data_IF_123993525934
#
_entry.id   IF_123993525934
#
_cell.length_a   1.000
_cell.length_b   1.000
_cell.length_c   1.000
_cell.angle_alpha   90.00
_cell.angle_beta   90.00
_cell.angle_gamma   90.00
#
_symmetry.space_group_name_H-M   'P 1'
#
loop_
_entity.id
_entity.type
_entity.pdbx_description
1 polymer ?
#
# COMPACT_ATOMS: atom_id res chain seq x y z
N UNK A 1 27.65 8.82 -0.46
CA UNK A 1 26.48 8.60 -0.09
C UNK A 1 25.52 8.87 -1.43
N UNK A 2 24.37 8.02 -1.43
CA UNK A 2 23.36 8.33 -2.34
C UNK A 2 22.61 9.67 -2.61
N UNK A 3 23.27 10.19 -4.39
CA UNK A 3 22.65 11.18 -4.54
C UNK A 3 21.17 11.67 -4.57
N UNK A 4 20.17 10.58 -4.14
CA UNK A 4 19.14 10.74 -4.30
C UNK A 4 18.05 10.34 -2.29
N UNK A 5 19.64 10.79 -1.66
CA UNK A 5 19.34 10.90 -0.33
C UNK A 5 18.34 12.24 0.79
N UNK A 6 19.21 13.13 0.17
CA UNK A 6 18.95 14.68 0.42
C UNK A 6 17.61 14.68 -0.17
N UNK A 7 17.13 14.51 -1.42
CA UNK A 7 16.01 15.14 -1.74
C UNK A 7 14.88 14.27 -1.47
N UNK A 8 14.81 12.85 -1.24
CA UNK A 8 14.18 11.67 -0.26
C UNK A 8 14.10 12.43 0.99
N UNK A 9 14.79 12.97 2.10
CA UNK A 9 14.35 13.63 3.08
C UNK A 9 13.67 14.65 2.86
N UNK A 10 13.97 15.43 1.79
CA UNK A 10 13.12 16.70 1.84
C UNK A 10 11.55 16.26 1.59
N UNK A 11 11.67 15.52 0.77
CA UNK A 11 10.06 15.04 0.05
C UNK A 11 9.52 14.33 1.66
N UNK A 12 10.04 13.93 2.15
CA UNK A 12 9.37 12.97 3.34
C UNK A 12 9.31 13.99 4.21
N UNK A 13 9.88 15.02 3.86
CA UNK A 13 9.38 16.08 5.32
C UNK A 13 8.17 16.67 4.72
N UNK A 14 8.18 17.21 3.59
CA UNK A 14 6.61 17.91 3.16
C UNK A 14 5.35 16.73 2.94
N UNK A 15 5.66 15.68 3.08
CA UNK A 15 4.68 15.05 3.01
C UNK A 15 4.09 14.76 4.43
N UNK A 16 4.85 14.67 5.55
CA UNK A 16 4.46 14.18 6.88
C UNK A 16 5.13 14.89 7.73
N UNK A 17 5.11 16.38 7.34
CA UNK A 17 4.95 17.51 8.66
C UNK A 17 5.58 17.90 9.12
N UNK A 18 6.75 16.33 9.58
CA UNK A 18 7.91 17.12 10.84
C UNK A 18 9.08 16.17 10.89
N UNK A 19 10.41 16.63 11.12
CA UNK A 19 11.44 15.59 11.30
C UNK A 19 11.22 14.79 12.03
N UNK A 20 10.53 14.11 13.15
CA UNK A 20 10.25 13.00 14.13
C UNK A 20 9.65 12.08 12.96
N UNK A 21 8.09 12.46 12.46
CA UNK A 21 7.58 11.70 11.33
C UNK A 21 8.79 10.75 10.48
N UNK A 22 9.04 11.52 9.74
CA UNK A 22 10.19 10.98 9.24
C UNK A 22 10.94 10.01 9.74
N UNK A 23 11.23 10.21 10.54
CA UNK A 23 12.57 9.71 11.48
C UNK A 23 11.80 8.14 11.85
N UNK A 24 10.47 8.25 11.86
CA UNK A 24 9.59 7.31 12.59
C UNK A 24 9.54 6.50 10.95
N UNK A 25 9.31 6.72 10.30
CA UNK A 25 8.73 5.86 8.89
C UNK A 25 10.14 5.24 8.41
N UNK A 26 11.34 5.95 9.00
CA UNK A 26 12.55 5.52 8.07
C UNK A 26 13.27 4.37 8.86
N UNK A 27 12.88 4.32 10.28
CA UNK A 27 13.51 3.56 11.30
C UNK A 27 12.87 2.31 11.02
N UNK A 28 11.53 1.97 10.02
CA UNK A 28 11.23 1.26 9.44
C UNK A 28 11.41 0.77 8.04
N UNK A 29 11.38 2.00 7.60
CA UNK A 29 11.62 1.82 5.97
C UNK A 29 12.81 2.87 5.72
N UNK A 30 14.21 1.95 6.20
CA UNK A 30 15.40 2.78 5.25
C UNK A 30 15.43 2.96 3.81
N UNK A 31 15.10 1.86 2.91
CA UNK A 31 14.89 1.51 1.74
C UNK A 31 14.48 3.02 1.13
N UNK A 32 13.49 3.87 1.71
CA UNK A 32 13.08 5.17 1.50
C UNK A 32 14.19 6.06 0.98
N UNK A 33 15.03 6.23 1.32
CA UNK A 33 16.65 7.05 1.10
C UNK A 33 17.00 6.77 0.24
N UNK A 34 16.69 5.46 -0.59
CA UNK A 34 17.79 5.15 -1.95
C UNK A 34 16.42 5.06 -2.58
N UNK A 35 15.08 4.76 -2.46
CA UNK A 35 14.15 4.65 -3.90
C UNK A 35 14.23 6.09 -4.55
N UNK A 36 13.50 5.91 -5.78
CA UNK A 36 13.06 6.75 -6.56
C UNK A 36 11.00 7.25 -6.19
N UNK A 37 11.24 8.02 -4.52
CA UNK A 37 10.36 8.51 -4.22
C UNK A 37 9.14 9.08 -5.10
N UNK A 38 9.75 10.27 -6.28
CA UNK A 38 9.33 10.63 -6.94
C UNK A 38 8.62 9.90 -8.27
N UNK A 39 8.48 8.60 -8.46
CA UNK A 39 8.22 8.03 -8.89
C UNK A 39 7.24 6.86 -8.39
N UNK A 40 7.37 6.86 -7.32
CA UNK A 40 7.01 5.79 -6.50
C UNK A 40 5.98 6.13 -5.09
N UNK A 41 6.38 6.55 -4.12
CA UNK A 41 5.57 7.32 -3.05
C UNK A 41 4.84 8.04 -3.24
N UNK A 42 5.46 9.57 -4.03
CA UNK A 42 4.66 10.46 -3.88
C UNK A 42 3.27 10.53 -5.52
N UNK A 43 3.88 9.95 -6.43
CA UNK A 43 2.39 9.99 -7.07
C UNK A 43 1.51 8.82 -6.78
N UNK A 44 1.97 7.51 -5.45
CA UNK A 44 0.86 6.96 -5.08
C UNK A 44 0.04 7.37 -3.90
N UNK A 45 0.28 8.36 -3.23
CA UNK A 45 -0.33 8.98 -1.97
C UNK A 45 -1.01 10.17 -3.21
N UNK A 46 -0.97 10.58 -3.86
CA UNK A 46 -1.54 11.46 -4.44
C UNK A 46 -2.88 10.98 -5.62
N UNK A 47 -2.28 9.63 -6.27
CA UNK A 47 -3.58 8.66 -6.22
C UNK A 47 -5.04 8.04 -5.57
N UNK A 48 -4.34 7.78 -4.13
CA UNK A 48 -5.02 7.53 -3.16
C UNK A 48 -6.25 9.00 -2.40
N UNK A 49 -5.22 9.87 -2.89
CA UNK A 49 -5.96 11.30 -2.09
C UNK A 49 -6.71 11.41 -3.22
N UNK A 50 -6.54 11.12 -4.63
CA UNK A 50 -7.89 11.48 -5.83
C UNK A 50 -9.17 10.52 -5.64
N UNK A 51 -8.83 9.25 -4.83
CA UNK A 51 -9.50 8.38 -4.89
C UNK A 51 -10.54 8.88 -3.57
N UNK A 52 -10.50 9.91 -2.93
CA UNK A 52 -11.26 10.36 -1.85
C UNK A 52 -10.75 9.82 -0.56
N UNK A 53 -9.39 9.53 -0.88
CA UNK A 53 -8.64 8.61 0.76
C UNK A 53 -8.05 9.78 1.41
N UNK A 54 -8.80 10.15 3.05
CA UNK A 54 -8.12 11.41 3.55
C UNK A 54 -6.74 10.97 3.93
N UNK A 55 -5.91 12.44 3.68
CA UNK A 55 -3.92 12.31 3.89
C UNK A 55 -3.70 11.63 5.11
N UNK A 56 -4.26 11.69 6.45
CA UNK A 56 -4.14 10.93 7.72
C UNK A 56 -4.26 9.64 7.84
N UNK A 57 -5.48 9.30 7.10
CA UNK A 57 -5.67 8.00 6.58
C UNK A 57 -4.34 7.21 5.97
N UNK A 58 -3.92 7.78 4.77
CA UNK A 58 -2.70 7.68 3.51
C UNK A 58 -1.63 7.50 4.53
N UNK A 59 -1.24 8.24 5.43
CA UNK A 59 -0.29 8.52 6.36
C UNK A 59 -0.04 6.98 7.36
N UNK A 60 -1.45 7.08 7.97
CA UNK A 60 -1.41 5.64 8.57
C UNK A 60 -1.35 4.59 8.21
N UNK A 61 -1.35 4.66 6.96
CA UNK A 61 -1.59 3.06 5.80
C UNK A 61 0.07 3.14 5.40
N UNK A 62 0.64 4.52 5.56
CA UNK A 62 2.69 4.32 5.16
C UNK A 62 2.77 3.93 6.35
N UNK A 63 2.71 3.66 7.28
CA UNK A 63 3.31 3.44 9.16
C UNK A 63 3.20 1.97 8.82
N UNK A 64 1.74 1.55 8.05
CA UNK A 64 1.83 0.25 8.63
C UNK A 64 1.95 -0.86 7.49
N UNK A 65 2.10 -0.79 6.43
CA UNK A 65 1.75 -0.98 5.04
C UNK A 65 2.61 -0.64 3.84
N UNK A 66 4.07 0.05 4.65
CA UNK A 66 5.30 1.06 3.79
C UNK A 66 4.96 0.31 2.11
N UNK A 67 5.42 -0.83 2.28
CA UNK A 67 5.97 -1.53 1.03
C UNK A 67 4.70 -1.29 -0.32
N UNK A 68 3.36 -1.24 0.27
CA UNK A 68 2.30 -1.07 -1.13
C UNK A 68 2.37 0.67 -1.87
N UNK A 69 3.03 1.34 -1.18
CA UNK A 69 3.46 2.63 -1.71
C UNK A 69 4.72 2.55 -2.79
N UNK A 70 5.79 1.45 -2.46
CA UNK A 70 6.64 1.52 -3.31
C UNK A 70 6.52 1.02 -4.49
N UNK A 71 5.63 0.82 -5.28
CA UNK A 71 5.54 0.24 -6.56
C UNK A 71 5.21 1.52 -7.65
N UNK A 72 5.52 1.27 -9.27
CA UNK A 72 5.24 2.98 -9.87
C UNK A 72 4.04 2.84 -10.18
N UNK A 73 3.68 4.03 -10.12
CA UNK A 73 2.19 4.85 -10.58
C UNK A 73 1.10 4.02 -10.86
N UNK A 74 1.83 3.46 -12.17
CA UNK A 74 0.57 3.10 -13.13
C UNK A 74 0.46 1.74 -12.37
N UNK A 75 1.61 0.91 -11.74
CA UNK A 75 0.97 -0.39 -11.12
C UNK A 75 -0.03 -0.25 -9.78
N UNK A 76 0.30 1.37 -9.23
CA UNK A 76 -0.84 1.44 -8.05
C UNK A 76 -2.24 2.06 -8.79
N UNK A 77 -2.34 2.74 -9.71
CA UNK A 77 -3.54 2.93 -10.33
C UNK A 77 -4.39 1.64 -10.75
N UNK A 78 -3.88 0.79 -11.64
CA UNK A 78 -4.35 -0.37 -11.99
C UNK A 78 -4.56 -1.20 -10.25
N UNK A 79 -4.30 -1.07 -9.63
CA UNK A 79 -4.09 -2.17 -8.26
C UNK A 79 -5.26 -1.17 -7.28
N UNK A 80 -5.90 0.28 -7.36
CA UNK A 80 -6.65 0.58 -6.75
C UNK A 80 -8.19 0.31 -7.72
N UNK A 81 -7.71 0.36 -9.20
CA UNK A 81 -8.92 0.03 -9.69
C UNK A 81 -9.36 -1.10 -9.57
N UNK A 82 -8.88 -1.80 -9.83
CA UNK A 82 -9.13 -4.01 -9.35
C UNK A 82 -9.33 -4.04 -7.90
N UNK A 83 -9.46 -3.22 -6.92
CA UNK A 83 -9.42 -3.21 -5.86
C UNK A 83 -11.05 -2.18 -5.57
N UNK A 84 -11.28 -1.06 -6.04
CA UNK A 84 -12.66 -0.69 -6.56
C UNK A 84 -14.01 -1.93 -7.24
N UNK A 85 -13.13 -2.91 -8.22
CA UNK A 85 -13.82 -3.40 -8.93
C UNK A 85 -14.41 -4.46 -8.64
N UNK A 86 -13.48 -5.19 -7.24
CA UNK A 86 -13.68 -6.08 -6.31
C UNK A 86 -15.06 -5.77 -5.50
N UNK A 87 -15.40 -4.42 -5.34
CA UNK A 87 -16.19 -4.09 -4.09
C UNK A 87 -15.29 -3.76 -2.80
N UNK A 88 -14.39 -3.61 -2.79
CA UNK A 88 -13.65 -3.92 -1.66
C UNK A 88 -13.94 -2.52 -0.86
N UNK A 89 -14.39 -2.26 0.42
CA UNK A 89 -14.84 -0.93 0.90
C UNK A 89 -13.72 0.33 1.30
N UNK A 90 -13.64 1.33 0.24
CA UNK A 90 -12.86 2.02 -0.04
C UNK A 90 -12.36 2.95 1.67
N UNK A 91 -11.22 3.12 1.42
CA UNK A 91 -10.51 4.08 3.04
C UNK A 91 -10.50 3.22 4.16
N UNK A 92 -11.02 1.54 3.82
CA UNK A 92 -10.86 0.72 4.91
C UNK A 92 -9.26 -0.21 4.61
N UNK A 93 -8.56 -0.58 6.04
CA UNK A 93 -7.35 -1.52 5.93
C UNK A 93 -7.49 -2.30 4.95
N UNK A 94 -8.53 -2.97 4.59
CA UNK A 94 -8.81 -4.19 3.25
C UNK A 94 -8.51 -3.38 2.06
N UNK A 95 -8.81 -2.15 1.73
CA UNK A 95 -8.84 -1.24 0.75
C UNK A 95 -7.23 -1.67 0.43
N UNK A 96 -6.24 -1.09 1.25
CA UNK A 96 -4.99 -0.76 1.05
C UNK A 96 -4.41 -2.13 1.49
N UNK A 97 -5.00 -3.51 1.60
CA UNK A 97 -4.38 -4.38 1.53
C UNK A 97 -4.53 -5.31 0.44
N UNK A 98 -5.73 -5.06 -0.42
CA UNK A 98 -6.05 -5.59 -1.76
C UNK A 98 -5.54 -5.17 -2.58
N UNK A 99 -4.72 -3.77 -2.42
CA UNK A 99 -4.25 -2.91 -3.59
C UNK A 99 -2.61 -3.47 -3.35
N UNK A 100 -2.45 -3.79 -1.68
CA UNK A 100 -1.04 -4.00 -2.09
C UNK A 100 -0.98 -5.77 -2.76
N UNK A 101 -2.19 -6.65 -2.51
CA UNK A 101 -2.20 -7.75 -3.71
C UNK A 101 -2.17 -7.79 -5.14
N UNK A 102 -2.59 -6.61 -5.19
CA UNK A 102 -2.72 -6.33 -6.76
C UNK A 102 -2.10 -5.64 -7.37
N UNK A 103 -0.79 -4.96 -6.05
CA UNK A 103 0.29 -4.40 -7.13
C UNK A 103 1.39 -5.70 -7.78
N UNK A 104 0.77 -7.37 -7.37
CA UNK A 104 1.67 -8.12 -7.50
C UNK A 104 1.14 -9.08 -8.18
N UNK A 105 -0.16 -9.30 -8.12
CA UNK A 105 -0.85 -10.15 -8.76
C UNK A 105 -1.84 -9.58 -9.96
N UNK A 106 -2.22 -10.21 -10.74
CA UNK A 106 -3.06 -10.21 -12.19
C UNK A 106 -5.13 -10.71 -11.21
N UNK A 107 -5.88 -10.12 -11.58
CA UNK A 107 -7.08 -10.21 -11.02
C UNK A 107 -7.86 -11.43 -11.14
N UNK A 108 -7.11 -12.63 -12.25
CA UNK A 108 -7.50 -13.74 -12.48
C UNK A 108 -6.72 -14.78 -11.32
N UNK A 109 -5.43 -14.00 -11.02
CA UNK A 109 -4.73 -14.82 -9.92
C UNK A 109 -5.31 -14.52 -8.01
N UNK A 110 -5.74 -13.15 -8.76
CA UNK A 110 -6.69 -12.88 -7.10
C UNK A 110 -8.03 -13.84 -7.35
N UNK A 111 -8.75 -14.21 -7.94
CA UNK A 111 -9.95 -14.71 -8.30
C UNK A 111 -10.03 -16.45 -7.71
N UNK A 112 -8.69 -16.83 -8.37
CA UNK A 112 -8.50 -18.14 -7.57
C UNK A 112 -8.08 -18.31 -6.80
N UNK A 113 -7.16 -17.31 -5.86
CA UNK A 113 -6.78 -17.07 -4.46
C UNK A 113 -8.13 -17.19 -3.51
N UNK A 114 -8.76 -16.21 -4.11
CA UNK A 114 -10.42 -16.51 -2.80
C UNK A 114 -10.72 -17.57 -3.62
N UNK A 115 -11.07 -18.17 -4.53
CA UNK A 115 -11.64 -19.67 -4.81
C UNK A 115 -10.98 -20.92 -4.08
N UNK A 116 -9.48 -20.49 -3.62
CA UNK A 116 -8.32 -21.71 -3.29
C UNK A 116 -9.43 -21.45 -1.75
N UNK A 117 -9.25 -20.32 -0.97
CA UNK A 117 -9.50 -19.88 0.39
C UNK A 117 -11.10 -20.55 0.47
N UNK A 118 -11.89 -20.28 -0.12
CA UNK A 118 -13.43 -21.22 -0.24
C UNK A 118 -13.17 -22.36 -0.17
N UNK A 119 -12.54 -23.11 -1.13
CA UNK A 119 -12.16 -24.19 -0.81
C UNK A 119 -11.38 -24.94 0.08
N UNK A 120 -11.13 -24.30 0.87
CA UNK A 120 -10.17 -24.46 2.52
C UNK A 120 -11.06 -24.09 3.70
N UNK A 121 -12.41 -24.20 3.01
CA UNK A 121 -13.97 -23.83 4.21
C UNK A 121 -13.55 -22.01 4.69
N UNK A 122 -12.83 -21.06 4.56
CA UNK A 122 -12.77 -20.14 4.51
C UNK A 122 -14.30 -19.23 4.14
N UNK A 123 -15.04 -18.56 5.12
CA UNK A 123 -16.05 -17.64 4.71
C UNK A 123 -15.60 -16.51 3.99
N UNK A 124 -16.45 -15.61 3.21
CA UNK A 124 -16.18 -14.61 2.48
C UNK A 124 -16.19 -13.38 3.25
N UNK A 125 -16.69 -13.61 4.83
CA UNK A 125 -16.71 -12.22 5.80
C UNK A 125 -15.38 -12.73 6.38
N UNK A 126 -14.40 -13.52 6.50
CA UNK A 126 -13.26 -14.04 6.84
C UNK A 126 -12.00 -13.26 5.94
N UNK A 127 -12.31 -13.50 4.72
CA UNK A 127 -11.42 -13.16 3.43
C UNK A 127 -11.00 -12.12 3.61
N UNK A 128 -12.19 -11.35 3.65
CA UNK A 128 -12.51 -9.76 3.64
C UNK A 128 -12.01 -8.40 4.84
N UNK A 129 -12.11 -9.70 5.97
CA UNK A 129 -11.41 -9.10 7.18
C UNK A 129 -10.23 -9.34 7.88
N UNK A 130 -9.68 -8.03 8.83
CA UNK A 130 -8.12 -7.96 9.35
C UNK A 130 -7.21 -8.94 9.77
N UNK A 131 -7.45 -10.59 9.43
CA UNK A 131 -7.14 -11.65 9.99
C UNK A 131 -6.14 -12.40 8.97
N UNK A 132 -6.97 -12.20 8.01
CA UNK A 132 -5.97 -13.37 6.45
C UNK A 132 -5.17 -12.26 5.56
N UNK A 133 -4.84 -11.32 5.19
CA UNK A 133 -4.68 -10.18 4.51
C UNK A 133 -3.21 -10.23 5.42
N UNK A 134 -3.20 -10.01 6.59
CA UNK A 134 -2.02 -10.33 7.76
C UNK A 134 -1.31 -11.20 8.05
N UNK A 135 -2.18 -12.80 7.78
CA UNK A 135 -1.25 -13.80 8.18
C UNK A 135 -0.67 -14.49 6.91
N UNK A 136 -1.43 -14.08 5.70
CA UNK A 136 -0.88 -14.79 4.59
C UNK A 136 -0.72 -14.25 3.46
N UNK A 137 -0.15 -12.84 3.30
CA UNK A 137 0.31 -12.23 2.56
C UNK A 137 1.99 -12.40 2.21
N UNK A 138 2.36 -13.19 1.63
CA UNK A 138 3.85 -12.97 1.90
C UNK A 138 4.57 -12.23 1.59
N UNK A 139 4.26 -10.76 1.01
CA UNK A 139 4.46 -9.52 0.47
C UNK A 139 4.32 -8.60 1.31
N UNK A 140 3.76 -8.62 2.70
CA UNK A 140 3.78 -7.57 3.71
C UNK A 140 4.40 -8.21 5.08
N UNK A 141 5.32 -9.53 5.02
CA UNK A 141 6.25 -9.85 5.63
C UNK A 141 7.37 -9.10 5.64
#
# INVERSE_FOLDING_TARGET
MSKKTIPNLLMLKVLLGSDDDVARLLRRCSWFLIADLGKTLIPNVEILKRCNMPLDRILYFLYVLPRVFSVKSDIMMKSVDKAIESGVPHATYAFILAVGVFNHTSQEMWKVMLQTLRDLGFSDNVIITREYYTLHCPICK
#
